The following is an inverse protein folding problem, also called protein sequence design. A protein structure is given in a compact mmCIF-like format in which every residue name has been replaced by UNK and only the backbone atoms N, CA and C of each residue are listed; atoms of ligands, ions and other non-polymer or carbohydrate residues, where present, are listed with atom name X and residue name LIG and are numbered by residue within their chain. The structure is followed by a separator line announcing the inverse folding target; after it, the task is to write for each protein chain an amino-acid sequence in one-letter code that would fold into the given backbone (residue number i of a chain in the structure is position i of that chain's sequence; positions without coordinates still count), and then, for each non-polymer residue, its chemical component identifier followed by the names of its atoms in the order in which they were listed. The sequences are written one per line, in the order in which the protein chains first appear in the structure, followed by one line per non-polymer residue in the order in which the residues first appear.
data_IF_738021825232
#
_entry.id   IF_738021825232
#
_cell.length_a   1.000
_cell.length_b   1.000
_cell.length_c   1.000
_cell.angle_alpha   90.00
_cell.angle_beta   90.00
_cell.angle_gamma   90.00
#
_symmetry.space_group_name_H-M   'P 1'
#
loop_
_entity.id
_entity.type
_entity.pdbx_description
1 polymer ?
#
# COMPACT_ATOMS: atom_id res chain seq x y z
N UNK A 1 -21.36 5.77 47.23
CA UNK A 1 -20.74 4.78 45.76
C UNK A 1 -21.10 5.05 44.63
N UNK A 2 -20.12 6.03 43.96
CA UNK A 2 -20.47 6.03 42.83
C UNK A 2 -19.18 5.53 41.85
N UNK A 3 -19.88 4.61 40.63
CA UNK A 3 -19.18 3.38 39.95
C UNK A 3 -18.82 4.04 38.97
N UNK A 4 -17.48 4.47 38.52
CA UNK A 4 -16.74 4.96 37.65
C UNK A 4 -16.91 4.27 35.99
N UNK A 5 -17.70 4.39 35.18
CA UNK A 5 -17.33 3.75 34.23
C UNK A 5 -15.75 3.19 33.65
N UNK A 6 -16.06 2.30 33.91
CA UNK A 6 -14.14 1.76 32.89
C UNK A 6 -14.30 1.98 31.55
N UNK A 7 -13.96 2.92 30.99
CA UNK A 7 -13.74 3.28 29.22
C UNK A 7 -12.96 2.31 28.83
N UNK A 8 -13.83 0.88 28.25
CA UNK A 8 -13.23 -0.31 27.48
C UNK A 8 -12.75 1.01 25.96
N UNK A 9 -11.22 1.11 26.00
CA UNK A 9 -10.64 1.38 24.84
C UNK A 9 -11.21 0.27 23.95
N UNK A 10 -12.09 0.54 23.14
CA UNK A 10 -12.54 0.31 21.47
C UNK A 10 -11.17 1.02 20.96
N UNK A 11 -10.19 -0.42 20.86
CA UNK A 11 -9.18 -0.67 19.40
C UNK A 11 -10.24 -1.03 18.23
N UNK A 12 -10.79 -0.03 17.89
CA UNK A 12 -11.48 -0.05 16.33
C UNK A 12 -10.14 -0.03 15.04
N UNK A 13 -9.84 -1.47 15.59
CA UNK A 13 -8.65 -1.82 14.64
C UNK A 13 -8.90 -1.54 13.33
N UNK A 14 -7.93 -0.55 12.88
CA UNK A 14 -8.03 -0.02 11.22
C UNK A 14 -7.69 -1.70 10.54
N UNK A 15 -8.94 -2.29 10.28
CA UNK A 15 -9.16 -3.84 9.58
C UNK A 15 -9.53 -3.42 8.17
N UNK A 16 -9.56 -2.43 7.99
CA UNK A 16 -10.56 -1.77 5.96
C UNK A 16 -9.15 -2.15 5.30
N UNK A 17 -7.88 -1.98 5.43
CA UNK A 17 -6.78 -2.54 4.74
C UNK A 17 -5.97 -3.79 5.07
N UNK A 18 -6.66 -4.77 6.22
CA UNK A 18 -5.67 -5.92 6.54
C UNK A 18 -6.75 -7.32 6.15
N UNK A 19 -6.22 -7.76 4.86
CA UNK A 19 -6.83 -8.82 4.24
C UNK A 19 -5.45 -9.88 4.13
N UNK A 20 -5.75 -10.89 5.10
CA UNK A 20 -5.12 -11.66 5.68
C UNK A 20 -4.31 -12.75 4.41
N UNK A 21 -3.13 -12.65 4.31
CA UNK A 21 -2.75 -14.08 3.77
C UNK A 21 -2.07 -15.15 4.91
N UNK A 22 -3.07 -15.95 5.04
CA UNK A 22 -3.11 -17.57 5.96
C UNK A 22 -2.37 -18.28 4.66
N UNK A 23 -0.50 -17.97 4.55
CA UNK A 23 0.08 -19.07 4.11
C UNK A 23 0.81 -19.62 5.07
N UNK A 24 0.97 -21.19 5.46
CA UNK A 24 1.59 -21.98 5.89
C UNK A 24 3.00 -21.80 5.92
N UNK A 25 3.64 -21.16 6.92
CA UNK A 25 5.22 -21.18 6.78
C UNK A 25 5.55 -22.49 6.90
N UNK A 26 6.73 -22.95 6.27
CA UNK A 26 7.74 -23.92 6.83
C UNK A 26 8.25 -23.69 7.74
N UNK A 27 8.46 -23.89 8.86
CA UNK A 27 9.44 -24.02 10.00
C UNK A 27 10.99 -24.25 9.41
N UNK A 28 12.31 -23.28 9.96
CA UNK A 28 13.46 -23.61 10.07
C UNK A 28 13.93 -22.60 11.03
N UNK A 29 14.95 -23.59 11.68
CA UNK A 29 15.65 -22.87 12.98
C UNK A 29 16.25 -22.24 13.43
N UNK A 30 16.85 -21.44 14.16
CA UNK A 30 17.21 -20.24 14.84
C UNK A 30 18.64 -20.40 14.66
N UNK A 31 19.30 -20.07 13.63
CA UNK A 31 20.48 -19.58 14.04
C UNK A 31 21.14 -17.58 14.29
N UNK A 32 21.29 -17.66 15.49
CA UNK A 32 21.77 -16.42 15.55
C UNK A 32 22.84 -16.04 15.22
N UNK A 33 22.75 -14.95 14.78
CA UNK A 33 23.84 -14.26 14.11
C UNK A 33 23.70 -12.33 14.25
N UNK A 34 24.89 -12.11 15.04
CA UNK A 34 24.44 -10.67 15.70
C UNK A 34 25.12 -9.53 14.19
N UNK A 35 23.64 -8.84 13.53
CA UNK A 35 24.26 -8.14 12.52
C UNK A 35 24.54 -6.99 12.86
N UNK A 36 25.24 -6.57 12.22
CA UNK A 36 26.00 -4.77 12.72
C UNK A 36 24.90 -4.20 11.71
N UNK A 37 24.74 -2.70 12.35
CA UNK A 37 23.49 -2.41 11.69
C UNK A 37 24.19 -1.75 10.33
N UNK A 38 23.66 -1.97 9.30
CA UNK A 38 24.29 -1.35 7.84
C UNK A 38 23.50 -0.65 7.57
N UNK A 39 24.26 0.56 6.99
CA UNK A 39 23.32 1.85 6.61
C UNK A 39 22.49 1.31 5.72
N UNK A 40 20.66 1.76 5.49
CA UNK A 40 20.29 1.37 4.03
C UNK A 40 20.61 2.25 3.51
N UNK A 41 20.15 1.61 1.99
CA UNK A 41 20.96 2.04 0.81
C UNK A 41 20.40 3.47 0.21
N UNK A 42 20.69 4.44 -0.10
CA UNK A 42 20.35 5.70 -0.27
C UNK A 42 20.27 5.07 -2.13
N UNK A 43 19.46 5.56 -2.38
CA UNK A 43 19.91 4.93 -3.91
C UNK A 43 19.48 6.61 -4.79
N UNK A 44 20.48 6.50 -5.23
CA UNK A 44 20.69 8.35 -6.11
C UNK A 44 19.58 7.64 -7.14
N UNK A 45 18.60 8.84 -7.15
CA UNK A 45 17.65 8.59 -8.24
C UNK A 45 18.25 8.82 -9.97
N UNK A 46 18.19 8.34 -10.61
CA UNK A 46 18.07 8.05 -12.11
C UNK A 46 16.89 9.01 -12.33
N UNK A 47 17.37 10.09 -12.94
CA UNK A 47 16.62 11.65 -13.18
C UNK A 47 15.26 11.09 -14.01
N UNK A 48 14.21 11.53 -13.61
CA UNK A 48 12.81 11.02 -13.88
C UNK A 48 12.60 12.02 -15.18
N UNK A 49 13.46 11.41 -16.36
CA UNK A 49 12.93 11.51 -17.43
C UNK A 49 11.57 10.57 -17.69
N UNK A 50 10.24 11.85 -18.56
CA UNK A 50 9.13 11.46 -18.79
C UNK A 50 9.10 9.59 -19.08
N UNK A 51 9.35 8.72 -18.33
CA UNK A 51 9.52 7.83 -18.58
C UNK A 51 8.68 6.86 -19.72
N UNK A 52 9.57 6.50 -20.83
CA UNK A 52 8.75 5.60 -21.47
C UNK A 52 8.09 4.09 -20.62
N UNK A 53 6.90 3.89 -21.24
CA UNK A 53 6.13 3.06 -21.13
C UNK A 53 6.41 1.99 -20.74
N UNK A 54 7.00 0.99 -19.71
CA UNK A 54 7.13 0.12 -19.40
C UNK A 54 6.70 -1.14 -20.66
N UNK A 55 8.00 -2.04 -21.35
CA UNK A 55 7.42 -3.28 -21.80
C UNK A 55 6.45 -4.17 -21.46
N UNK A 56 5.99 -4.58 -20.41
CA UNK A 56 5.38 -5.13 -19.83
C UNK A 56 3.67 -4.66 -19.76
N UNK A 57 3.73 -3.30 -20.13
CA UNK A 57 2.52 -2.34 -20.22
C UNK A 57 2.00 -2.46 -21.68
N UNK A 58 2.77 -3.47 -22.61
CA UNK A 58 2.36 -3.45 -24.12
C UNK A 58 0.80 -4.02 -24.15
N UNK A 59 0.51 -4.57 -23.41
CA UNK A 59 -1.31 -5.37 -23.06
C UNK A 59 -2.00 -4.53 -22.70
N UNK A 60 -1.80 -3.35 -22.10
CA UNK A 60 -2.39 -2.54 -21.43
C UNK A 60 -3.07 -1.09 -22.53
N UNK A 61 -3.64 -1.22 -23.40
CA UNK A 61 -4.09 -0.39 -24.43
C UNK A 61 -4.78 0.51 -24.22
N UNK A 62 -4.07 2.31 -23.79
CA UNK A 62 -5.13 3.09 -23.12
C UNK A 62 -6.10 3.53 -23.82
N UNK A 63 -6.73 3.45 -24.38
CA UNK A 63 -7.99 3.74 -25.89
C UNK A 63 -9.34 3.54 -24.62
N UNK A 64 -10.31 3.82 -25.35
CA UNK A 64 -12.19 4.37 -25.28
C UNK A 64 -12.13 2.21 -25.06
N UNK A 65 -12.95 2.04 -24.60
CA UNK A 65 -13.60 0.37 -24.65
C UNK A 65 -12.92 -0.08 -24.39
N UNK A 66 -11.18 -0.45 -24.51
CA UNK A 66 -10.18 -1.25 -24.79
C UNK A 66 -10.47 -2.07 -23.57
N UNK A 67 -10.54 -3.85 -23.72
CA UNK A 67 -10.28 -4.62 -22.93
C UNK A 67 -9.08 -5.01 -22.54
N UNK A 68 -8.68 -4.88 -20.71
CA UNK A 68 -7.71 -5.59 -20.56
C UNK A 68 -7.53 -6.60 -19.30
N UNK A 69 -6.87 -7.69 -19.77
CA UNK A 69 -6.30 -8.78 -18.71
C UNK A 69 -6.30 -8.17 -17.27
N UNK A 70 -6.72 -8.90 -16.19
CA UNK A 70 -5.99 -8.44 -14.76
C UNK A 70 -4.69 -8.63 -15.25
N UNK A 71 -4.05 -10.00 -15.37
CA UNK A 71 -2.65 -10.17 -15.58
C UNK A 71 -1.61 -8.79 -16.32
N UNK A 72 -2.13 -8.67 -17.34
CA UNK A 72 -1.49 -7.59 -18.56
C UNK A 72 -1.81 -6.13 -17.42
N UNK A 73 -2.94 -5.81 -17.11
CA UNK A 73 -2.93 -4.90 -15.77
C UNK A 73 -1.97 -5.09 -14.63
N UNK A 74 -1.67 -5.95 -13.69
CA UNK A 74 -1.18 -6.45 -13.08
C UNK A 74 0.33 -6.53 -13.07
N UNK A 75 1.42 -7.10 -14.47
CA UNK A 75 2.32 -6.51 -15.04
C UNK A 75 2.59 -5.49 -15.39
N UNK A 76 2.38 -4.40 -16.03
CA UNK A 76 2.37 -3.35 -16.25
C UNK A 76 1.95 -2.21 -15.03
N UNK A 77 1.24 -2.61 -14.04
CA UNK A 77 1.53 -1.55 -12.64
C UNK A 77 2.71 -1.94 -12.12
N UNK A 78 3.12 -3.52 -11.51
CA UNK A 78 4.06 -3.65 -11.27
C UNK A 78 5.68 -2.79 -11.80
N UNK A 79 5.85 -3.25 -12.97
CA UNK A 79 6.63 -2.60 -13.83
C UNK A 79 7.14 -1.26 -13.93
N UNK A 80 6.12 -0.65 -14.07
CA UNK A 80 6.16 0.54 -13.75
C UNK A 80 6.45 1.01 -12.11
N UNK A 81 5.88 0.48 -11.26
CA UNK A 81 6.18 1.09 -9.85
C UNK A 81 7.47 0.48 -9.86
N UNK A 82 8.28 -0.63 -10.06
CA UNK A 82 9.66 -0.80 -10.21
C UNK A 82 10.78 0.52 -10.63
N UNK A 83 10.26 0.37 -12.24
CA UNK A 83 10.95 1.19 -12.90
C UNK A 83 11.03 2.54 -12.29
N UNK A 84 10.17 3.21 -11.57
CA UNK A 84 9.96 4.34 -10.06
C UNK A 84 11.34 4.47 -9.18
N UNK A 85 10.61 3.27 -8.72
CA UNK A 85 11.85 2.97 -7.44
C UNK A 85 11.37 3.79 -6.21
N UNK A 86 10.56 5.00 -6.54
CA UNK A 86 9.88 5.54 -5.43
C UNK A 86 8.63 6.02 -5.53
N UNK A 87 8.13 6.69 -4.57
CA UNK A 87 7.22 7.74 -4.52
C UNK A 87 6.34 7.95 -3.32
N UNK A 88 5.28 8.33 -3.09
CA UNK A 88 4.56 9.09 -2.09
C UNK A 88 3.26 8.53 -2.38
N UNK A 89 2.33 8.47 -1.64
CA UNK A 89 1.15 7.70 -1.00
C UNK A 89 0.46 8.91 -0.17
N UNK A 90 -1.12 8.85 -0.83
CA UNK A 90 -1.65 9.84 0.11
C UNK A 90 -2.97 8.35 -0.02
N UNK A 91 -3.08 8.46 0.98
CA UNK A 91 -4.57 6.82 1.35
C UNK A 91 -6.10 7.80 2.19
N UNK A 92 -6.82 7.62 1.41
CA UNK A 92 -8.53 8.52 2.14
C UNK A 92 -9.10 7.19 2.10
N UNK A 93 -10.21 7.00 3.09
CA UNK A 93 -11.15 6.46 3.13
C UNK A 93 -12.09 7.28 4.35
N UNK A 94 -13.58 6.93 4.66
CA UNK A 94 -14.41 7.55 5.33
C UNK A 94 -13.96 7.74 6.72
N UNK A 95 -13.47 6.95 7.86
CA UNK A 95 -12.96 7.08 8.74
C UNK A 95 -10.99 6.66 8.99
N UNK A 96 -10.65 7.29 7.91
CA UNK A 96 -8.90 7.50 8.25
C UNK A 96 -8.00 7.84 6.84
N UNK A 97 -7.17 8.43 7.37
CA UNK A 97 -6.01 9.32 6.08
C UNK A 97 -5.09 8.71 6.57
N UNK A 98 -3.76 8.42 5.72
CA UNK A 98 -2.59 8.45 5.55
C UNK A 98 -1.89 9.20 4.25
N UNK A 99 -0.56 9.60 4.64
CA UNK A 99 0.52 9.68 3.77
C UNK A 99 2.09 9.14 4.27
N UNK A 100 2.33 8.11 2.98
CA UNK A 100 3.80 7.71 3.47
C UNK A 100 4.66 8.02 1.93
N UNK A 101 5.84 7.63 2.21
CA UNK A 101 7.01 7.77 1.31
C UNK A 101 7.02 6.42 1.50
N UNK A 102 7.28 5.77 0.04
CA UNK A 102 7.88 4.57 -0.50
C UNK A 102 8.79 4.02 -1.10
N UNK A 103 9.69 3.24 -0.93
CA UNK A 103 10.80 2.42 -2.12
C UNK A 103 10.01 1.48 -3.04
N UNK A 104 10.16 1.26 -3.77
CA UNK A 104 10.18 -0.31 -4.48
C UNK A 104 11.55 -0.84 -5.03
N UNK A 105 11.78 -1.66 -4.87
CA UNK A 105 12.99 -2.44 -5.57
C UNK A 105 13.48 -3.64 -4.42
N UNK A 106 15.05 -4.08 -4.30
CA UNK A 106 15.34 -5.33 -3.55
C UNK A 106 15.07 -5.47 -2.09
N UNK A 107 14.93 -4.07 -1.46
CA UNK A 107 14.80 -3.29 -0.03
C UNK A 107 13.76 -2.55 0.24
N UNK A 108 12.33 -3.16 -0.79
CA UNK A 108 11.34 -2.14 -0.31
C UNK A 108 10.98 -1.68 1.36
N UNK A 109 10.59 -0.64 1.20
CA UNK A 109 10.34 0.13 2.45
C UNK A 109 9.44 1.09 2.49
N UNK A 110 9.13 1.75 3.53
CA UNK A 110 7.95 2.75 3.53
C UNK A 110 7.56 3.54 4.65
N UNK A 111 7.25 4.74 4.57
CA UNK A 111 7.20 5.36 6.44
C UNK A 111 6.44 6.56 5.79
N UNK A 112 6.19 6.94 6.79
CA UNK A 112 4.33 7.62 6.86
C UNK A 112 3.76 8.13 7.71
N UNK A 113 2.13 8.18 8.55
CA UNK A 113 1.61 8.58 9.04
C UNK A 113 0.41 8.33 8.74
N UNK A 114 -0.78 7.73 10.02
CA UNK A 114 -2.45 7.22 9.57
C UNK A 114 -2.91 8.12 10.64
N UNK A 115 -3.70 8.65 10.33
CA UNK A 115 -4.48 8.69 11.56
C UNK A 115 -5.76 8.22 11.20
N UNK A 116 -6.65 7.83 12.37
CA UNK A 116 -7.71 7.17 12.49
C UNK A 116 -8.45 8.46 13.93
N UNK A 117 -9.54 7.62 14.37
CA UNK A 117 -10.57 7.72 15.46
C UNK A 117 -9.78 8.26 16.46
N UNK A 118 -8.78 7.52 16.87
CA UNK A 118 -7.61 6.79 17.98
C UNK A 118 -6.37 7.89 17.41
N UNK A 119 -6.40 8.49 16.59
CA UNK A 119 -4.98 9.41 16.75
C UNK A 119 -4.23 9.25 15.53
N UNK A 120 -2.99 10.01 15.62
CA UNK A 120 -2.00 9.63 14.34
C UNK A 120 -0.77 9.10 14.59
N UNK A 121 -0.78 7.77 13.94
CA UNK A 121 0.16 7.21 14.53
C UNK A 121 1.46 6.95 13.20
N UNK A 122 2.53 7.38 13.50
CA UNK A 122 3.70 7.05 12.30
C UNK A 122 4.16 5.64 12.43
N UNK A 123 4.86 5.41 11.20
CA UNK A 123 5.13 4.17 11.01
C UNK A 123 6.49 3.88 10.21
N UNK A 124 7.07 3.17 10.59
CA UNK A 124 8.19 2.94 9.05
C UNK A 124 7.97 1.05 9.15
N UNK A 125 8.16 0.78 7.95
CA UNK A 125 8.37 -0.87 7.51
C UNK A 125 8.95 -0.63 7.23
N UNK A 126 10.30 -2.02 6.91
CA UNK A 126 11.09 -2.61 6.02
C UNK A 126 11.38 -4.06 5.97
N UNK A 127 11.73 -4.87 4.90
CA UNK A 127 11.98 -6.03 4.94
C UNK A 127 11.94 -6.86 6.25
N UNK A 128 12.62 -6.08 7.17
CA UNK A 128 13.08 -6.90 8.25
C UNK A 128 13.08 -6.85 9.93
N UNK A 129 11.86 -4.99 9.49
CA UNK A 129 11.82 -4.44 10.71
C UNK A 129 10.31 -3.52 10.39
N UNK A 130 9.76 -3.53 11.47
CA UNK A 130 8.15 -2.55 11.65
C UNK A 130 8.21 -1.83 12.89
N UNK A 131 7.97 -0.90 12.89
CA UNK A 131 7.99 0.31 14.17
C UNK A 131 6.63 0.92 13.66
N UNK A 132 6.06 1.22 15.07
CA UNK A 132 4.77 2.18 14.96
C UNK A 132 5.17 3.39 16.14
N UNK A 133 4.87 4.45 15.81
CA UNK A 133 4.85 5.20 17.36
C UNK A 133 3.03 5.72 18.16
N UNK A 134 3.32 5.45 19.25
CA UNK A 134 2.12 5.25 19.88
C UNK A 134 2.54 6.22 20.83
N UNK A 135 1.82 7.50 21.07
CA UNK A 135 1.92 8.52 21.65
C UNK A 135 3.31 9.20 21.59
N UNK A 136 4.15 9.43 20.51
CA UNK A 136 5.22 9.90 20.50
C UNK A 136 6.66 8.51 20.68
N UNK A 137 6.29 7.44 21.37
CA UNK A 137 7.26 6.47 21.61
C UNK A 137 6.87 5.23 20.26
N UNK A 138 8.07 5.19 19.63
CA UNK A 138 8.55 4.16 18.79
C UNK A 138 8.06 2.53 19.41
N UNK A 139 7.30 1.94 19.09
CA UNK A 139 7.22 0.16 19.70
C UNK A 139 7.89 -0.50 17.96
N UNK A 140 9.12 -1.80 18.30
CA UNK A 140 9.70 -2.14 17.55
C UNK A 140 8.29 -3.37 17.62
N UNK A 141 8.14 -3.98 16.36
CA UNK A 141 7.31 -5.38 16.22
C UNK A 141 8.57 -6.17 16.88
N UNK A 142 7.04 -7.22 17.99
CA UNK A 142 7.58 -8.53 18.27
C UNK A 142 6.65 -9.52 18.83
N UNK A 143 6.72 -10.50 17.86
CA UNK A 143 5.49 -11.23 18.18
C UNK A 143 5.40 -11.95 19.35
N UNK A 144 6.57 -12.36 19.94
CA UNK A 144 6.91 -12.76 21.37
C UNK A 144 6.61 -11.84 22.79
N UNK A 145 6.64 -10.29 22.88
CA UNK A 145 6.97 -10.20 23.75
C UNK A 145 5.99 -9.99 24.34
N UNK A 146 5.70 -9.64 25.81
CA UNK A 146 5.01 -9.38 27.00
C UNK A 146 3.86 -7.92 26.49
N UNK A 147 4.89 -6.89 26.04
CA UNK A 147 4.00 -5.74 25.15
C UNK A 147 3.16 -6.23 24.25
N UNK A 148 1.82 -5.98 24.51
CA UNK A 148 0.86 -5.93 23.72
C UNK A 148 0.81 -4.75 22.23
N UNK A 149 1.32 -4.08 22.39
CA UNK A 149 2.07 -3.64 21.57
C UNK A 149 2.76 -3.54 20.39
N UNK A 150 3.62 -4.58 21.08
CA UNK A 150 4.99 -5.06 19.77
C UNK A 150 4.16 -6.13 19.15
N UNK A 151 3.38 -6.43 19.58
CA UNK A 151 2.95 -8.12 18.93
C UNK A 151 1.29 -7.29 18.08
N UNK A 152 1.10 -6.33 18.16
CA UNK A 152 0.15 -5.36 17.51
C UNK A 152 0.92 -5.00 16.38
N UNK A 153 1.91 -4.39 16.59
CA UNK A 153 3.13 -4.02 15.26
C UNK A 153 3.55 -5.03 14.68
N UNK A 154 3.68 -5.88 15.49
CA UNK A 154 3.91 -7.58 14.53
C UNK A 154 3.32 -7.71 13.45
N UNK A 155 2.19 -7.42 13.94
CA UNK A 155 0.81 -8.04 13.22
C UNK A 155 0.69 -7.11 12.01
N UNK A 156 0.24 -5.70 12.40
CA UNK A 156 0.58 -4.32 11.17
C UNK A 156 1.94 -4.98 10.28
N UNK A 157 3.01 -4.93 10.88
CA UNK A 157 4.16 -5.24 9.75
C UNK A 157 3.93 -6.59 9.06
N UNK A 158 3.46 -7.50 9.32
CA UNK A 158 3.30 -8.81 8.16
C UNK A 158 2.39 -8.10 7.73
N UNK A 159 1.14 -7.66 7.50
CA UNK A 159 -0.01 -7.17 6.49
C UNK A 159 0.84 -6.28 5.31
N UNK A 160 1.33 -4.73 6.47
CA UNK A 160 1.60 -3.79 5.67
C UNK A 160 3.37 -4.50 4.29
N UNK A 161 3.88 -5.26 4.71
CA UNK A 161 5.24 -5.70 4.17
C UNK A 161 4.60 -6.73 3.01
N UNK A 162 3.43 -7.31 3.18
CA UNK A 162 2.61 -7.83 2.05
C UNK A 162 1.90 -7.11 1.11
N UNK A 163 1.79 -5.55 1.43
CA UNK A 163 1.31 -4.76 0.62
C UNK A 163 2.28 -3.52 0.01
N UNK A 164 3.54 -3.51 0.89
CA UNK A 164 4.69 -2.98 0.09
C UNK A 164 5.53 -3.50 -1.23
N UNK A 165 4.78 -5.16 -1.02
CA UNK A 165 5.72 -6.43 -2.06
C UNK A 165 4.29 -5.81 -3.28
N UNK A 166 5.29 -5.31 -4.48
CA UNK A 166 4.30 -5.11 -6.05
C UNK A 166 3.64 -6.09 -6.22
N UNK A 167 3.88 -7.26 -5.45
CA UNK A 167 3.66 -8.69 -6.10
C UNK A 167 1.78 -8.86 -5.28
N UNK A 168 1.73 -8.64 -4.05
CA UNK A 168 0.84 -8.65 -3.40
C UNK A 168 -0.30 -7.75 -4.44
N UNK A 169 0.07 -6.38 -4.09
CA UNK A 169 -0.67 -5.43 -5.16
C UNK A 169 -1.34 -6.14 -6.43
N UNK A 170 -0.32 -6.63 -7.02
CA UNK A 170 -0.61 -7.33 -8.39
C UNK A 170 -1.50 -8.21 -8.30
N UNK A 171 -1.31 -9.38 -7.91
CA UNK A 171 -2.52 -10.17 -7.20
C UNK A 171 -3.78 -9.95 -6.94
N UNK A 172 -4.29 -8.80 -6.47
CA UNK A 172 -5.17 -8.07 -6.07
C UNK A 172 -5.86 -7.84 -7.81
N UNK A 173 -5.15 -6.87 -8.28
CA UNK A 173 -5.33 -6.90 -10.03
C UNK A 173 -5.57 -7.88 -10.49
N UNK A 174 -4.89 -8.82 -10.41
CA UNK A 174 -4.89 -9.79 -11.78
C UNK A 174 -5.96 -10.64 -10.71
N UNK A 175 -6.60 -10.84 -9.91
CA UNK A 175 -7.44 -11.73 -9.57
C UNK A 175 -9.43 -10.60 -10.06
N UNK A 176 -9.16 -9.90 -10.53
CA UNK A 176 -10.45 -9.15 -11.41
C UNK A 176 -11.01 -9.91 -12.71
N UNK A 177 -11.89 -10.33 -12.56
CA UNK A 177 -12.61 -11.03 -14.38
C UNK A 177 -11.69 -10.34 -15.14
N UNK A 178 -12.00 -9.16 -15.39
CA UNK A 178 -11.62 -8.51 -16.83
C UNK A 178 -11.04 -6.75 -16.42
N UNK A 179 -11.06 -6.03 -17.06
CA UNK A 179 -10.99 -4.53 -17.05
C UNK A 179 -11.07 -3.70 -18.04
N UNK A 180 -11.85 -2.89 -18.28
CA UNK A 180 -12.14 -1.76 -19.15
C UNK A 180 -11.43 -0.23 -19.23
N UNK A 181 -10.90 0.30 -19.76
CA UNK A 181 -10.83 1.54 -20.36
C UNK A 181 -11.87 2.37 -20.48
N UNK A 182 -12.46 3.40 -19.94
CA UNK A 182 -13.61 4.13 -19.78
C UNK A 182 -13.67 5.35 -21.06
N UNK A 183 -14.33 5.47 -21.82
CA UNK A 183 -14.36 6.66 -23.19
C UNK A 183 -13.58 7.65 -22.69
N UNK A 184 -13.83 8.47 -21.66
CA UNK A 184 -13.09 9.73 -21.44
C UNK A 184 -12.27 9.36 -19.91
N UNK A 185 -10.54 10.25 -20.19
CA UNK A 185 -10.12 10.60 -19.36
C UNK A 185 -10.41 11.54 -18.69
N UNK A 186 -10.27 11.09 -17.18
CA UNK A 186 -10.68 11.99 -15.94
C UNK A 186 -9.18 12.96 -15.75
N UNK A 187 -9.83 14.03 -15.39
CA UNK A 187 -8.74 15.19 -14.53
C UNK A 187 -8.89 14.53 -13.33
N UNK A 188 -8.34 14.23 -13.07
CA UNK A 188 -7.68 13.80 -11.19
C UNK A 188 -7.01 14.67 -10.45
N UNK A 189 -7.50 15.55 -9.64
CA UNK A 189 -6.91 16.36 -8.90
C UNK A 189 -6.20 15.55 -7.27
N UNK A 190 -5.12 15.78 -7.27
CA UNK A 190 -3.68 15.35 -6.27
C UNK A 190 -3.96 16.18 -4.86
N UNK A 191 -3.38 15.56 -4.08
CA UNK A 191 -3.13 15.94 -2.46
C UNK A 191 -2.55 17.30 -2.75
N UNK A 192 -0.94 17.60 -3.50
CA UNK A 192 -0.76 18.59 -3.53
C UNK A 192 -1.10 20.06 -4.39
N UNK A 193 -2.33 19.66 -4.95
CA UNK A 193 -3.38 20.18 -5.86
C UNK A 193 -3.14 20.80 -7.49
N UNK A 194 -1.99 19.27 -7.80
CA UNK A 194 -1.68 19.16 -9.20
C UNK A 194 -2.90 18.22 -9.96
N UNK A 195 -3.40 19.15 -11.13
CA UNK A 195 -4.36 17.81 -11.54
C UNK A 195 -3.61 17.04 -13.04
N UNK A 196 -3.89 16.13 -12.79
CA UNK A 196 -3.73 15.09 -13.80
C UNK A 196 -4.73 14.39 -14.55
N UNK A 197 -4.69 14.41 -15.88
CA UNK A 197 -5.10 13.60 -17.04
C UNK A 197 -4.62 12.27 -17.23
N UNK A 198 -5.89 11.14 -16.61
CA UNK A 198 -5.92 9.78 -17.02
C UNK A 198 -7.02 8.78 -17.11
N UNK A 199 -6.23 7.66 -17.77
CA UNK A 199 -7.56 6.82 -18.33
C UNK A 199 -7.99 6.15 -16.76
N UNK A 200 -9.39 6.45 -16.98
CA UNK A 200 -9.73 5.14 -15.89
C UNK A 200 -10.39 3.68 -16.24
N UNK A 201 -9.63 3.35 -15.64
CA UNK A 201 -9.61 1.64 -16.22
C UNK A 201 -10.41 0.57 -14.41
N UNK A 202 -11.69 0.21 -15.24
CA UNK A 202 -12.62 -0.11 -13.99
C UNK A 202 -12.62 -1.55 -14.22
N UNK A 203 -12.69 -2.46 -13.00
CA UNK A 203 -13.02 -4.26 -13.23
C UNK A 203 -14.19 -4.52 -13.63
N UNK A 204 -14.56 -5.16 -14.64
CA UNK A 204 -15.71 -6.00 -15.12
C UNK A 204 -16.55 -5.79 -13.96
N UNK A 205 -16.59 -6.19 -12.93
CA UNK A 205 -17.32 -7.02 -12.03
C UNK A 205 -16.84 -6.99 -10.58
N UNK A 206 -17.37 -7.33 -9.58
CA UNK A 206 -17.36 -8.09 -8.51
C UNK A 206 -15.97 -9.13 -8.38
N UNK A 207 -15.43 -8.70 -7.24
CA UNK A 207 -14.18 -10.21 -7.46
C UNK A 207 -13.49 -10.40 -5.91
N UNK A 208 -12.76 -11.94 -5.83
CA UNK A 208 -12.51 -11.94 -4.60
C UNK A 208 -11.04 -11.95 -4.33
N UNK A 209 -10.11 -12.10 -3.28
CA UNK A 209 -8.82 -12.09 -3.58
C UNK A 209 -8.60 -11.79 -2.16
N UNK A 210 -7.79 -12.58 -1.57
CA UNK A 210 -6.97 -12.59 -0.39
C UNK A 210 -8.41 -12.74 0.64
N UNK A 211 -9.34 -13.19 0.78
CA UNK A 211 -10.22 -12.90 2.00
C UNK A 211 -10.85 -11.56 1.78
N UNK A 212 -10.84 -10.70 1.38
CA UNK A 212 -11.67 -9.45 0.65
C UNK A 212 -12.85 -9.77 -1.07
N UNK A 213 -13.84 -9.67 -0.06
CA UNK A 213 -15.04 -9.31 -1.34
C UNK A 213 -14.75 -7.85 -1.98
N UNK A 214 -13.81 -7.89 -3.25
CA UNK A 214 -13.91 -6.33 -3.54
C UNK A 214 -15.03 -6.30 -4.48
N UNK A 215 -15.96 -4.70 -4.19
CA UNK A 215 -17.24 -4.76 -4.80
C UNK A 215 -17.24 -3.57 -6.30
N UNK A 216 -16.46 -2.95 -6.08
CA UNK A 216 -15.83 -2.26 -7.20
C UNK A 216 -14.12 -1.94 -7.10
N UNK A 217 -13.39 -1.78 -7.89
CA UNK A 217 -12.33 -0.84 -8.21
C UNK A 217 -11.78 -0.47 -9.44
N UNK A 218 -11.16 0.84 -9.47
CA UNK A 218 -10.81 1.55 -10.68
C UNK A 218 -9.09 2.14 -10.21
N UNK A 219 -8.57 1.98 -11.35
CA UNK A 219 -7.39 2.78 -11.72
C UNK A 219 -7.26 3.72 -12.36
N UNK A 220 -6.58 4.65 -12.44
CA UNK A 220 -6.37 6.22 -13.38
C UNK A 220 -4.84 5.47 -13.70
N UNK A 221 -4.68 5.38 -14.84
CA UNK A 221 -3.38 5.37 -15.36
C UNK A 221 -3.33 6.63 -16.13
N UNK A 222 -2.07 7.70 -15.63
CA UNK A 222 -1.54 8.66 -17.14
C UNK A 222 -0.75 8.46 -17.59
N UNK A 223 -0.23 9.31 -18.29
CA UNK A 223 1.12 9.21 -19.45
C UNK A 223 1.92 8.50 -19.19
N UNK A 224 2.03 7.36 -20.25
CA UNK A 224 3.68 6.49 -19.80
C UNK A 224 2.98 4.87 -19.12
N UNK A 225 1.81 5.07 -18.77
CA UNK A 225 1.24 3.88 -17.80
C UNK A 225 1.46 4.16 -16.36
N UNK A 226 1.62 5.43 -15.80
CA UNK A 226 1.90 6.11 -14.94
C UNK A 226 0.48 6.08 -13.78
N UNK A 227 0.52 5.09 -12.42
CA UNK A 227 -0.20 5.05 -11.44
C UNK A 227 -0.50 6.21 -11.13
N UNK A 228 -1.79 6.59 -11.09
CA UNK A 228 -1.71 8.35 -10.74
C UNK A 228 -3.10 7.73 -9.62
N UNK A 229 -3.68 7.03 -9.26
CA UNK A 229 -4.98 6.52 -8.12
C UNK A 229 -5.36 5.11 -8.23
N UNK A 230 -5.78 4.94 -7.07
CA UNK A 230 -6.74 3.34 -7.93
C UNK A 230 -7.72 3.90 -6.00
N UNK A 231 -8.80 3.67 -6.65
CA UNK A 231 -10.02 3.65 -5.49
C UNK A 231 -10.93 2.18 -6.12
N UNK A 232 -11.16 1.74 -4.60
CA UNK A 232 -11.25 0.14 -4.54
C UNK A 232 -12.88 0.02 -3.19
N UNK A 233 -14.09 -0.75 -3.43
CA UNK A 233 -14.61 -0.43 -2.62
C UNK A 233 -14.79 -1.89 -2.51
N UNK A 234 -14.37 -2.20 -0.97
CA UNK A 234 -13.79 -3.93 -0.42
C UNK A 234 -15.16 -4.12 0.93
N UNK A 235 -15.23 -5.49 1.34
CA UNK A 235 -16.06 -5.76 2.31
C UNK A 235 -15.43 -6.74 3.01
N UNK A 236 -14.95 -6.79 4.59
CA UNK A 236 -14.53 -7.91 5.54
C UNK A 236 -15.23 -7.54 6.42
N UNK A 237 -15.67 -9.08 7.00
CA UNK A 237 -16.44 -9.57 8.09
C UNK A 237 -17.52 -8.91 8.27
N UNK A 238 -18.45 -8.22 7.22
CA UNK A 238 -19.21 -7.42 7.27
C UNK A 238 -19.36 -6.01 6.96
N UNK A 239 -18.20 -5.46 6.93
CA UNK A 239 -17.73 -4.04 6.93
C UNK A 239 -17.19 -3.48 5.29
N UNK A 240 -18.20 -3.30 4.99
CA UNK A 240 -17.62 -2.29 3.89
C UNK A 240 -16.88 -0.86 4.00
N UNK A 241 -16.00 -0.61 3.37
CA UNK A 241 -15.15 0.87 2.98
C UNK A 241 -14.90 0.32 1.52
N UNK A 242 -14.88 1.62 1.51
CA UNK A 242 -14.12 2.58 0.27
C UNK A 242 -13.13 3.42 0.57
N UNK A 243 -11.53 2.87 -0.50
CA UNK A 243 -10.38 3.79 -0.08
C UNK A 243 -9.97 4.13 -1.44
N UNK A 244 -9.61 5.39 -1.20
CA UNK A 244 -8.98 5.81 -2.33
C UNK A 244 -7.04 6.30 -2.29
N UNK A 245 -6.31 5.76 -2.86
CA UNK A 245 -5.03 6.03 -3.22
C UNK A 245 -4.69 7.21 -3.97
N UNK A 246 -4.07 8.08 -3.87
CA UNK A 246 -3.04 8.80 -4.78
C UNK A 246 -1.72 9.19 -4.87
N UNK A 247 -1.23 8.70 -5.70
CA UNK A 247 0.12 8.65 -6.34
C UNK A 247 0.96 10.04 -6.52
N UNK A 248 2.16 10.13 -5.93
CA UNK A 248 2.78 11.78 -6.07
C UNK A 248 4.19 11.30 -6.20
N UNK A 249 5.39 12.30 -6.86
CA UNK A 249 6.55 12.38 -6.28
C UNK A 249 7.21 11.02 -6.64
N UNK A 250 6.76 10.20 -8.14
CA UNK A 250 7.26 8.87 -8.81
C UNK A 250 8.46 9.29 -8.56
N UNK A 251 9.40 8.19 -8.59
CA UNK A 251 11.01 8.21 -8.97
C UNK A 251 11.56 9.61 -8.09
N UNK A 252 11.22 10.30 -7.81
CA UNK A 252 12.06 11.01 -6.60
C UNK A 252 12.62 10.50 -5.43
N UNK A 253 13.56 11.10 -5.30
CA UNK A 253 14.52 10.60 -4.01
C UNK A 253 14.00 10.40 -2.64
N UNK A 254 13.87 9.16 -1.92
CA UNK A 254 13.29 9.08 -0.94
C UNK A 254 13.99 8.77 0.25
N UNK A 255 14.44 8.59 1.23
CA UNK A 255 15.07 8.65 2.55
C UNK A 255 14.19 8.03 3.66
N UNK A 256 14.17 6.83 4.14
CA UNK A 256 13.49 6.62 5.03
C UNK A 256 14.37 5.83 6.08
N UNK A 257 14.14 6.35 7.22
CA UNK A 257 14.99 6.31 8.29
C UNK A 257 14.53 5.29 9.58
N UNK A 258 15.42 4.44 10.02
CA UNK A 258 14.37 3.34 11.13
C UNK A 258 14.64 4.18 12.43
N UNK A 259 13.53 3.92 13.36
CA UNK A 259 13.59 4.18 14.52
C UNK A 259 14.88 3.92 15.43
N UNK A 260 15.57 4.97 15.89
CA UNK A 260 16.65 4.22 17.39
C UNK A 260 15.65 3.83 18.52
N UNK A 261 15.39 2.44 18.66
CA UNK A 261 14.88 1.99 20.01
C UNK A 261 15.68 2.33 21.09
#
# INVERSE_FOLDING_TARGET
MRRTPTKVLGLALVTAALVLLSACAPTNDPGVASATPTAIASQTPTGASAASSPEECDGVDLIADAKVTGEALSACVIAFSRAAGSGHLHLQSADLTGEADFIFGDAPATSGSITGSDGTHDFVLTPTESWVSFDGTWVRANATSSDYRAVIVSTIGQTYRAFADPTASAALLAAAPGWTVQPDQDAVSLPDGTEVRAWRVRADGPFSASGVEVKDMTVWLGAGHRVVAIQQTGAFGGIETTTMQQFTAWGEPVKIEVPKG
#
